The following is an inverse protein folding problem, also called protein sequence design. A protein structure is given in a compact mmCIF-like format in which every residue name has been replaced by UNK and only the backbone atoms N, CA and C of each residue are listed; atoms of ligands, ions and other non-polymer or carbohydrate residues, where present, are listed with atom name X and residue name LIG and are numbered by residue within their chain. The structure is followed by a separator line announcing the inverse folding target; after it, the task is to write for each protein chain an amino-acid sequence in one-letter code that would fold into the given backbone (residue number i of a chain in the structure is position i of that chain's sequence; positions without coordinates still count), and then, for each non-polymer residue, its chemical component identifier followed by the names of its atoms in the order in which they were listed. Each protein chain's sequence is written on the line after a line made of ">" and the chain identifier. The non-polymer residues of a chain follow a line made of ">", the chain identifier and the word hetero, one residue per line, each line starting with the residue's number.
data_IF_034241618678
#
_entry.id   IF_034241618678
#
_cell.length_a   1.000
_cell.length_b   1.000
_cell.length_c   1.000
_cell.angle_alpha   90.00
_cell.angle_beta   90.00
_cell.angle_gamma   90.00
#
_symmetry.space_group_name_H-M   'P 1'
#
loop_
_entity.id
_entity.type
_entity.pdbx_description
1 polymer ?
#
# COMPACT_ATOMS: atom_id res chain seq x y z
N UNK A 1 -21.91 -15.74 2.05
CA UNK A 1 -21.71 -15.51 0.76
C UNK A 1 -20.48 -15.18 0.63
N UNK A 2 -19.72 -15.33 0.07
CA UNK A 2 -18.35 -14.87 -0.39
C UNK A 2 -18.15 -13.93 -0.42
N UNK A 3 -17.19 -13.27 -0.04
CA UNK A 3 -16.71 -11.85 -1.07
C UNK A 3 -16.91 -11.91 -2.20
N UNK A 4 -17.25 -10.05 -2.70
CA UNK A 4 -17.05 -9.68 -4.06
C UNK A 4 -15.67 -9.78 -4.57
N UNK A 5 -15.28 -9.78 -5.71
CA UNK A 5 -14.07 -9.75 -6.44
C UNK A 5 -13.19 -8.43 -5.81
N UNK A 6 -13.98 -7.31 -5.65
CA UNK A 6 -12.97 -6.00 -5.14
C UNK A 6 -13.03 -6.24 -3.88
N UNK A 7 -13.59 -6.79 -2.76
CA UNK A 7 -13.29 -6.94 -1.37
C UNK A 7 -12.11 -7.98 -1.36
N UNK A 8 -12.01 -9.08 -2.14
CA UNK A 8 -10.93 -9.85 -2.02
C UNK A 8 -9.67 -9.43 -2.75
N UNK A 9 -9.67 -8.22 -3.88
CA UNK A 9 -8.84 -7.48 -4.06
C UNK A 9 -8.34 -7.15 -3.15
N UNK A 10 -8.85 -5.81 -2.53
CA UNK A 10 -8.80 -4.86 -1.15
C UNK A 10 -7.52 -5.94 -0.37
N UNK A 11 -8.37 -7.11 0.26
CA UNK A 11 -7.48 -8.48 1.36
C UNK A 11 -6.39 -8.57 1.28
N UNK A 12 -6.16 -8.82 -0.84
CA UNK A 12 -4.92 -9.20 -0.94
C UNK A 12 -3.67 -8.24 -0.98
N UNK A 13 -4.15 -7.03 -1.63
CA UNK A 13 -3.80 -5.67 -1.11
C UNK A 13 -3.04 -5.20 0.01
N UNK A 14 -3.69 -5.96 1.15
CA UNK A 14 -3.14 -5.36 2.65
C UNK A 14 -2.66 -6.76 3.10
N UNK A 15 -2.66 -7.98 2.91
CA UNK A 15 -1.96 -8.97 2.69
C UNK A 15 -0.28 -8.87 1.60
N UNK A 16 0.01 -8.11 0.96
CA UNK A 16 0.64 -7.96 0.27
C UNK A 16 1.54 -7.03 1.12
N UNK A 17 1.16 -5.65 1.64
CA UNK A 17 1.54 -4.92 2.44
C UNK A 17 2.12 -5.45 3.56
N UNK A 18 1.17 -6.32 4.46
CA UNK A 18 1.67 -6.90 5.31
C UNK A 18 2.79 -7.26 5.40
N UNK A 19 2.84 -8.40 4.52
CA UNK A 19 4.31 -8.89 4.15
C UNK A 19 5.21 -8.73 3.84
N UNK A 20 5.42 -7.61 3.43
CA UNK A 20 6.56 -6.50 3.05
C UNK A 20 7.10 -5.93 4.50
N UNK A 21 5.80 -5.34 5.27
CA UNK A 21 5.89 -4.24 6.80
C UNK A 21 6.40 -5.52 7.39
N UNK A 22 5.85 -7.24 7.10
CA UNK A 22 6.78 -8.06 8.66
C UNK A 22 8.10 -8.16 8.65
N UNK A 23 8.55 -8.46 7.15
CA UNK A 23 9.47 -8.47 6.44
C UNK A 23 10.79 -7.70 6.81
N UNK A 24 10.47 -6.23 7.04
CA UNK A 24 11.32 -4.86 7.12
C UNK A 24 10.82 -4.67 8.33
N UNK A 25 10.33 -5.23 9.70
CA UNK A 25 10.52 -4.91 11.08
C UNK A 25 9.54 -4.37 11.44
N UNK A 26 8.59 -3.86 10.24
CA UNK A 26 7.31 -2.37 10.89
C UNK A 26 5.65 -3.45 10.60
N UNK A 27 5.23 -2.37 11.70
CA UNK A 27 4.08 -2.61 12.38
C UNK A 27 2.97 -1.76 11.02
N UNK A 28 2.06 -2.57 10.71
CA UNK A 28 1.13 -2.02 9.87
C UNK A 28 -0.66 -2.02 10.58
N UNK A 29 -1.22 -1.10 10.68
CA UNK A 29 -2.26 -0.70 11.10
C UNK A 29 -3.21 -0.24 10.18
N UNK A 30 -4.39 -1.00 10.29
CA UNK A 30 -5.38 -0.86 9.65
C UNK A 30 -6.65 -0.17 9.41
N UNK A 31 -6.68 0.95 9.25
CA UNK A 31 -7.82 2.19 9.49
C UNK A 31 -9.07 1.91 9.61
N UNK A 32 -9.88 2.03 10.82
CA UNK A 32 -11.31 1.42 11.02
C UNK A 32 -12.07 2.00 10.16
N UNK A 33 -11.86 3.57 10.15
CA UNK A 33 -12.83 4.66 9.42
C UNK A 33 -11.55 5.80 8.23
N UNK A 34 -12.45 5.38 7.17
CA UNK A 34 -11.92 6.13 5.83
C UNK A 34 -12.07 7.55 5.84
N UNK A 35 -12.19 8.39 7.27
CA UNK A 35 -12.67 9.81 7.14
C UNK A 35 -11.25 10.84 6.14
N UNK A 36 -10.30 10.00 5.59
CA UNK A 36 -9.42 11.35 5.05
C UNK A 36 -8.49 10.62 3.81
N UNK A 37 -9.01 9.79 3.78
CA UNK A 37 -7.69 8.79 2.49
C UNK A 37 -6.99 7.93 3.14
N UNK A 38 -7.27 8.00 4.14
CA UNK A 38 -6.15 7.15 4.65
C UNK A 38 -6.64 4.96 4.97
N UNK A 39 -6.05 4.28 4.20
CA UNK A 39 -6.71 3.01 4.55
C UNK A 39 -6.10 2.14 5.46
N UNK A 40 -4.09 2.27 5.47
CA UNK A 40 -3.83 1.77 6.53
C UNK A 40 -2.17 2.85 6.93
N UNK A 41 -1.52 2.73 7.99
CA UNK A 41 -0.40 3.25 8.47
C UNK A 41 0.86 2.52 8.80
N UNK A 42 1.85 2.66 8.88
CA UNK A 42 2.98 1.61 9.11
C UNK A 42 3.95 2.99 10.30
N UNK A 43 3.69 2.16 11.14
CA UNK A 43 4.76 2.08 12.14
C UNK A 43 6.33 1.63 11.74
N UNK A 44 7.30 2.49 12.53
CA UNK A 44 8.78 1.59 13.13
C UNK A 44 8.83 2.32 14.36
N UNK A 45 9.29 1.42 15.61
CA UNK A 45 10.06 1.58 16.61
C UNK A 45 10.74 2.79 16.74
N UNK A 46 11.65 2.66 16.09
CA UNK A 46 12.70 3.77 15.59
C UNK A 46 13.65 3.56 14.87
N UNK A 47 14.24 4.45 13.67
CA UNK A 47 15.70 4.20 12.66
C UNK A 47 16.92 5.21 13.40
N UNK A 48 17.83 5.56 13.37
CA UNK A 48 18.98 6.69 13.08
C UNK A 48 18.78 7.73 12.11
N UNK A 49 18.85 8.48 12.69
CA UNK A 49 18.84 9.53 11.69
C UNK A 49 20.65 9.86 10.84
N UNK A 50 20.09 9.90 9.40
CA UNK A 50 21.70 9.44 8.50
C UNK A 50 22.31 11.11 9.04
N UNK A 51 21.58 12.58 8.63
CA UNK A 51 21.72 13.69 9.08
C UNK A 51 22.79 14.29 11.06
N UNK A 52 21.85 13.60 11.68
CA UNK A 52 22.28 14.12 13.11
C UNK A 52 22.84 12.70 14.03
N UNK A 53 22.75 11.95 13.78
CA UNK A 53 23.14 10.46 14.36
C UNK A 53 21.92 10.22 15.94
N UNK A 54 20.90 11.08 15.27
CA UNK A 54 19.82 10.83 16.23
C UNK A 54 18.74 10.13 15.55
N UNK A 55 18.52 9.55 16.75
CA UNK A 55 17.12 7.89 16.84
C UNK A 55 16.27 8.81 16.69
N UNK A 56 15.21 8.58 15.72
CA UNK A 56 13.70 9.01 15.52
C UNK A 56 12.84 8.25 16.26
N UNK A 57 12.12 8.08 17.06
CA UNK A 57 11.30 7.09 17.69
C UNK A 57 9.89 7.10 16.94
N UNK A 58 8.82 6.51 16.85
CA UNK A 58 7.98 5.74 16.13
C UNK A 58 7.23 6.91 15.11
N UNK A 59 8.04 6.83 13.97
CA UNK A 59 7.72 7.36 12.70
C UNK A 59 6.67 6.33 12.08
N UNK A 60 6.07 7.28 11.48
CA UNK A 60 4.52 6.62 10.79
C UNK A 60 4.49 7.01 9.45
N UNK A 61 3.87 6.49 8.73
CA UNK A 61 3.74 7.14 7.29
C UNK A 61 2.27 6.24 7.07
N UNK A 62 1.40 6.91 6.27
CA UNK A 62 0.17 6.76 5.91
C UNK A 62 0.31 6.28 4.64
N UNK A 63 -0.75 5.56 4.41
CA UNK A 63 -1.14 4.88 2.94
C UNK A 63 -2.65 5.25 2.30
N UNK A 64 -2.76 5.64 0.74
CA UNK A 64 -3.58 5.36 0.20
C UNK A 64 -3.34 4.03 -0.68
N UNK A 65 -3.97 2.89 -0.62
CA UNK A 65 -3.66 1.71 -1.20
C UNK A 65 -5.06 1.22 -2.57
N UNK A 66 -4.70 1.22 -3.09
CA UNK A 66 -5.57 1.30 -4.49
C UNK A 66 -5.42 -0.29 -5.25
N UNK A 67 -6.02 -0.71 -5.54
CA UNK A 67 -5.36 -2.23 -6.36
C UNK A 67 -6.68 -2.35 -7.48
N UNK A 68 -6.02 -2.20 -8.78
CA UNK A 68 -6.89 -2.23 -10.39
C UNK A 68 -5.95 -3.31 -11.71
N UNK A 69 -7.23 -3.81 -12.24
CA UNK A 69 -6.45 -5.13 -13.23
C UNK A 69 -6.40 -3.89 -14.24
N UNK A 70 -6.28 -2.56 -14.44
CA UNK A 70 -5.83 -1.90 -15.48
C UNK A 70 -4.06 -2.05 -15.85
N UNK A 71 -3.58 -2.03 -16.48
CA UNK A 71 -2.33 -2.03 -16.82
C UNK A 71 -2.14 -0.46 -16.74
N UNK A 72 -1.10 -0.18 -16.21
CA UNK A 72 -0.11 1.20 -15.58
C UNK A 72 0.00 1.76 -17.10
N UNK A 73 0.07 3.18 -17.82
CA UNK A 73 0.63 3.50 -18.61
C UNK A 73 2.17 3.99 -18.16
N UNK A 74 3.34 4.03 -18.57
CA UNK A 74 4.82 4.16 -18.63
C UNK A 74 4.86 5.08 -19.51
N UNK A 75 5.48 6.32 -19.22
CA UNK A 75 5.94 7.29 -19.86
C UNK A 75 7.16 6.90 -20.06
N UNK A 76 7.95 7.65 -20.85
CA UNK A 76 9.11 7.83 -21.67
C UNK A 76 10.61 7.82 -20.76
N UNK A 77 10.11 8.60 -20.03
CA UNK A 77 10.99 8.77 -18.34
C UNK A 77 11.08 7.43 -17.24
N UNK A 78 10.06 6.60 -17.97
CA UNK A 78 9.85 5.41 -16.43
C UNK A 78 8.78 5.89 -15.42
N UNK A 79 8.21 6.94 -15.55
CA UNK A 79 7.01 7.47 -14.84
C UNK A 79 5.86 6.74 -15.22
N UNK A 80 5.23 6.51 -13.98
CA UNK A 80 3.86 5.50 -14.12
C UNK A 80 2.50 6.66 -13.81
N UNK A 81 1.52 6.38 -15.30
CA UNK A 81 0.40 7.35 -14.73
C UNK A 81 -0.80 6.23 -14.19
N UNK A 82 -1.40 6.56 -12.87
CA UNK A 82 -2.43 6.18 -12.68
C UNK A 82 -3.23 7.35 -12.45
N UNK A 83 -4.70 7.27 -12.83
CA UNK A 83 -6.19 7.81 -13.02
C UNK A 83 -6.50 7.66 -11.69
N UNK A 84 -6.69 8.84 -10.83
CA UNK A 84 -7.39 8.98 -9.21
C UNK A 84 -8.75 9.35 -9.24
N UNK A 85 -9.52 9.11 -8.76
CA UNK A 85 -10.80 10.13 -7.91
C UNK A 85 -10.62 11.37 -7.46
N UNK A 86 -10.51 12.33 -7.79
CA UNK A 86 -10.39 13.75 -7.53
C UNK A 86 -10.31 13.86 -5.96
N UNK A 87 -11.36 13.02 -4.99
CA UNK A 87 -11.74 12.88 -4.19
C UNK A 87 -10.58 12.49 -3.08
N UNK A 88 -9.52 11.42 -3.70
CA UNK A 88 -8.64 10.45 -3.17
C UNK A 88 -7.51 11.54 -3.88
N UNK A 89 -7.12 12.09 -4.55
CA UNK A 89 -5.91 13.06 -4.73
C UNK A 89 -6.68 14.54 -4.15
N UNK A 90 -7.25 14.80 -3.94
CA UNK A 90 -7.28 16.25 -3.02
C UNK A 90 -6.95 15.27 -1.37
N UNK A 91 -7.18 14.65 -0.93
CA UNK A 91 -6.85 14.04 0.33
C UNK A 91 -5.38 14.04 0.40
N UNK A 92 -4.44 13.51 -1.33
CA UNK A 92 -2.98 12.98 -1.26
C UNK A 92 -2.68 14.51 -0.90
N UNK A 93 -2.85 15.49 -1.77
CA UNK A 93 -2.46 16.63 -2.01
C UNK A 93 -2.10 17.88 -0.80
N UNK A 94 -2.95 17.57 0.67
CA UNK A 94 -3.24 18.51 1.67
C UNK A 94 -1.66 18.76 2.10
N UNK A 95 -1.33 20.09 2.00
CA UNK A 95 0.02 20.30 2.85
C UNK A 95 0.28 20.32 3.77
N UNK A 96 -0.09 20.41 4.77
CA UNK A 96 0.03 20.95 5.92
C UNK A 96 -0.56 19.46 6.97
N UNK A 97 -0.58 18.37 6.47
CA UNK A 97 -0.18 17.23 7.26
C UNK A 97 0.44 16.30 8.02
N UNK A 98 0.04 16.49 9.40
CA UNK A 98 1.14 15.82 10.62
C UNK A 98 2.11 14.65 9.97
N UNK A 99 0.91 13.87 9.13
CA UNK A 99 1.90 12.41 8.89
C UNK A 99 1.72 12.50 7.57
N UNK A 100 2.98 11.88 6.79
CA UNK A 100 3.43 11.70 5.43
C UNK A 100 2.60 10.73 4.86
N UNK A 101 1.28 11.20 4.27
CA UNK A 101 0.65 10.27 3.13
C UNK A 101 1.20 9.74 1.32
N UNK A 102 1.78 8.60 1.31
CA UNK A 102 1.67 8.10 0.25
C UNK A 102 0.41 7.69 -0.67
N UNK A 103 0.66 7.46 -1.84
CA UNK A 103 -0.80 6.54 -2.83
C UNK A 103 0.91 5.50 -3.21
N UNK A 104 -0.12 3.84 -2.64
CA UNK A 104 0.46 2.77 -3.41
C UNK A 104 -0.85 2.03 -4.10
N UNK A 105 -0.39 1.70 -5.15
CA UNK A 105 -1.43 0.98 -6.62
C UNK A 105 -0.46 -0.74 -6.90
N UNK A 106 -1.60 -1.26 -6.17
CA UNK A 106 -1.24 -2.51 -6.72
C UNK A 106 -2.13 -2.94 -8.34
N UNK A 107 -0.99 -3.60 -9.48
CA UNK A 107 -1.83 -4.00 -10.30
C UNK A 107 -2.09 -5.77 -10.11
N UNK A 108 -3.29 -5.71 -10.01
CA UNK A 108 -3.68 -7.27 -9.92
C UNK A 108 -4.12 -8.09 -11.35
N UNK A 109 -3.77 -9.55 -11.67
CA UNK A 109 -3.93 -10.28 -12.48
C UNK A 109 -5.74 -10.28 -12.66
N UNK A 110 -6.29 -10.17 -14.05
CA UNK A 110 -7.64 -10.84 -14.24
C UNK A 110 -8.31 -12.36 -13.47
N UNK A 111 -7.35 -12.91 -13.55
CA UNK A 111 -6.87 -14.39 -13.36
C UNK A 111 -6.74 -14.02 -11.76
N UNK A 112 -7.93 -14.46 -11.05
CA UNK A 112 -7.55 -14.40 -9.46
C UNK A 112 -6.65 -15.42 -9.25
N UNK A 113 -6.82 -16.96 -9.66
CA UNK A 113 -5.51 -17.76 -9.22
C UNK A 113 -4.61 -17.27 -9.56
N UNK A 114 -4.08 -15.82 -9.80
CA UNK A 114 -2.62 -15.84 -10.25
C UNK A 114 -2.62 -14.52 -8.68
N UNK A 115 -3.15 -14.32 -8.09
CA UNK A 115 -2.91 -13.53 -7.51
C UNK A 115 -2.38 -13.65 -5.37
N UNK A 116 -2.12 -15.54 -5.66
CA UNK A 116 -1.88 -15.84 -4.48
C UNK A 116 -1.15 -17.26 -4.66
N UNK A 117 -0.30 -17.93 -4.38
CA UNK A 117 0.45 -18.86 -5.12
C UNK A 117 0.52 -19.52 -3.65
N UNK A 118 0.44 -20.54 -3.45
CA UNK A 118 0.62 -21.60 -1.95
C UNK A 118 1.21 -23.20 -2.51
N UNK A 119 2.25 -23.24 -1.62
CA UNK A 119 2.88 -24.74 -1.89
C UNK A 119 3.28 -25.27 -0.27
N UNK A 120 3.66 -26.60 -0.52
CA UNK A 120 4.21 -27.23 0.79
C UNK A 120 5.15 -26.00 1.67
N UNK A 121 6.11 -25.40 0.67
CA UNK A 121 6.83 -24.95 0.86
C UNK A 121 6.80 -23.32 0.90
N UNK A 122 5.64 -22.44 0.22
CA UNK A 122 5.66 -21.36 0.05
C UNK A 122 4.49 -20.83 0.06
N UNK A 123 4.45 -19.75 0.24
CA UNK A 123 3.02 -19.06 0.26
C UNK A 123 3.58 -17.20 -0.34
N UNK A 124 3.27 -17.43 -2.00
CA UNK A 124 3.58 -15.71 -2.83
C UNK A 124 1.92 -15.48 -2.73
N UNK A 125 2.16 -14.14 -2.70
CA UNK A 125 1.55 -13.26 -2.63
C UNK A 125 1.89 -12.33 -3.94
N UNK A 126 1.05 -12.35 -5.39
CA UNK A 126 2.15 -12.02 -6.16
C UNK A 126 1.17 -10.63 -7.04
N UNK A 127 1.91 -9.70 -7.18
CA UNK A 127 1.59 -8.19 -8.01
C UNK A 127 1.63 -8.77 -9.60
N UNK A 128 1.10 -8.48 -10.48
CA UNK A 128 1.65 -8.50 -11.48
C UNK A 128 1.80 -7.03 -11.74
N UNK A 129 3.54 -7.14 -12.29
CA UNK A 129 3.74 -6.03 -12.86
C UNK A 129 3.42 -5.24 -14.48
#
# INVERSE_FOLDING_TARGET
>A
MPNTPQESMEDVSIAYMQGLCAYNGYTLSIERRDNDGVDITIKCKGYPSTTSGCLKYSPTLDIQLKSSFARFKQKRNGDITFILESKNYNNLVIGDRMTPIILVVLHMDRDRKKWVKHSKSALKVTKCA
#
